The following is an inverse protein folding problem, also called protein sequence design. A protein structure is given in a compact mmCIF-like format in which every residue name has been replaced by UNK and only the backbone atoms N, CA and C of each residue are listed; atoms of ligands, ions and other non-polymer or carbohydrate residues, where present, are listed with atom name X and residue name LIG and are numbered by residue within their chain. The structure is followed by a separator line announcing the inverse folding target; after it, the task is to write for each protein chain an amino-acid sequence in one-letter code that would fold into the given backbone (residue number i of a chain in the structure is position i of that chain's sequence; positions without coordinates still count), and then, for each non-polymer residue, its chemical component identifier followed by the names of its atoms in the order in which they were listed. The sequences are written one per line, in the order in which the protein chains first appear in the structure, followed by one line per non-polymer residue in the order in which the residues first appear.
data_IF_007916974868
#
_entry.id   IF_007916974868
#
_cell.length_a   1.000
_cell.length_b   1.000
_cell.length_c   1.000
_cell.angle_alpha   90.00
_cell.angle_beta   90.00
_cell.angle_gamma   90.00
#
_symmetry.space_group_name_H-M   'P 1'
#
loop_
_entity.id
_entity.type
_entity.pdbx_description
1 polymer ?
#
# COMPACT_ATOMS: atom_id res chain seq x y z
N UNK A 1 13.97 2.27 14.42
CA UNK A 1 12.95 2.43 15.14
C UNK A 1 11.93 1.67 14.31
N UNK A 2 10.40 1.20 14.50
CA UNK A 2 9.66 0.28 13.90
C UNK A 2 8.72 1.54 12.82
N UNK A 3 8.43 0.84 11.59
CA UNK A 3 7.95 1.66 10.65
C UNK A 3 6.75 2.12 10.93
N UNK A 4 6.10 3.87 10.88
CA UNK A 4 5.04 4.05 11.19
C UNK A 4 4.72 5.59 10.30
N UNK A 5 3.36 6.03 9.95
CA UNK A 5 3.22 6.97 9.32
C UNK A 5 2.23 6.53 7.64
N UNK A 6 3.06 7.50 6.94
CA UNK A 6 2.23 7.36 5.54
C UNK A 6 2.96 6.40 4.80
N UNK A 7 2.82 4.96 3.80
CA UNK A 7 3.67 4.38 3.14
C UNK A 7 2.64 4.36 1.65
N UNK A 8 2.34 5.27 0.82
CA UNK A 8 1.57 4.91 -0.47
C UNK A 8 1.96 3.84 -1.26
N UNK A 9 1.09 3.46 -1.65
CA UNK A 9 1.69 1.90 -2.82
C UNK A 9 1.53 2.26 -4.08
N UNK A 10 2.44 2.14 -4.74
CA UNK A 10 2.69 2.94 -5.75
C UNK A 10 1.53 1.93 -7.28
N UNK A 11 1.57 2.89 -8.23
CA UNK A 11 0.74 2.02 -9.35
C UNK A 11 1.99 1.62 -10.09
N UNK A 12 1.92 0.61 -11.45
CA UNK A 12 3.12 0.42 -12.25
C UNK A 12 2.77 0.97 -13.27
N UNK A 13 2.95 2.12 -13.93
CA UNK A 13 3.03 3.44 -15.12
C UNK A 13 2.93 2.05 -16.28
N UNK A 14 2.48 2.22 -17.50
CA UNK A 14 2.43 1.55 -18.50
C UNK A 14 2.39 2.66 -19.35
N UNK A 15 3.12 2.59 -20.81
CA UNK A 15 2.87 3.22 -22.43
C UNK A 15 2.26 3.48 -23.05
N UNK A 16 2.08 3.72 -23.88
CA UNK A 16 0.60 3.11 -25.12
C UNK A 16 0.73 2.08 -25.13
N UNK A 17 2.06 1.14 -24.83
CA UNK A 17 1.68 -0.58 -25.78
C UNK A 17 1.40 -1.15 -25.00
N UNK A 18 1.40 -0.85 -23.38
CA UNK A 18 1.11 -1.64 -22.55
C UNK A 18 2.44 -2.30 -21.45
N UNK A 19 3.88 -1.86 -22.12
CA UNK A 19 4.87 -1.46 -21.18
C UNK A 19 5.17 -1.00 -19.93
N UNK A 20 5.80 -1.36 -19.61
CA UNK A 20 6.06 -0.89 -17.95
C UNK A 20 6.64 0.43 -18.36
N UNK A 21 6.55 1.44 -17.83
CA UNK A 21 7.15 2.87 -18.19
C UNK A 21 8.16 3.35 -16.72
N UNK A 22 8.79 3.02 -16.71
CA UNK A 22 10.55 3.09 -16.07
C UNK A 22 10.48 4.94 -15.93
N UNK A 23 10.47 5.60 -16.76
CA UNK A 23 10.05 7.10 -16.53
C UNK A 23 9.63 7.43 -15.92
N UNK A 24 7.99 7.34 -16.18
CA UNK A 24 7.15 7.63 -15.12
C UNK A 24 7.01 7.02 -13.94
N UNK A 25 7.51 5.49 -13.78
CA UNK A 25 7.47 5.34 -12.45
C UNK A 25 8.83 5.60 -11.16
N UNK A 26 10.28 6.23 -12.05
CA UNK A 26 10.98 7.11 -11.58
C UNK A 26 10.35 8.40 -11.11
N UNK A 27 9.57 9.15 -11.65
CA UNK A 27 8.49 10.38 -11.27
C UNK A 27 7.74 10.29 -10.20
N UNK A 28 6.84 8.81 -10.00
CA UNK A 28 6.43 8.56 -8.81
C UNK A 28 6.71 8.44 -7.42
N UNK A 29 8.44 7.91 -7.61
CA UNK A 29 9.16 7.98 -6.40
C UNK A 29 9.84 9.44 -6.37
N UNK A 30 9.81 10.24 -7.02
CA UNK A 30 10.36 11.56 -6.64
C UNK A 30 9.06 11.93 -5.65
N UNK A 31 7.77 12.05 -6.77
CA UNK A 31 6.81 12.24 -6.22
C UNK A 31 6.26 12.34 -4.75
N UNK A 32 6.17 10.89 -4.44
CA UNK A 32 6.69 9.77 -2.90
C UNK A 32 7.82 10.82 -2.38
N UNK A 33 8.36 11.19 -2.24
CA UNK A 33 9.82 11.82 -1.78
C UNK A 33 9.09 13.38 -1.27
N UNK A 34 8.59 14.25 -2.36
CA UNK A 34 8.09 15.48 -2.50
C UNK A 34 6.47 15.61 -1.50
N UNK A 35 5.84 14.03 -1.31
CA UNK A 35 4.95 14.37 -1.03
C UNK A 35 4.67 14.54 1.12
N UNK A 36 5.72 14.40 1.26
CA UNK A 36 6.13 14.35 2.80
C UNK A 36 5.68 12.93 3.55
N UNK A 37 5.33 11.90 2.44
CA UNK A 37 5.39 10.32 3.19
C UNK A 37 6.20 10.18 3.93
N UNK A 38 6.26 8.95 4.95
CA UNK A 38 6.96 8.21 5.81
C UNK A 38 7.46 7.20 5.13
N UNK A 39 7.59 6.30 4.24
CA UNK A 39 7.87 6.09 3.31
C UNK A 39 7.22 5.20 2.01
N UNK A 40 7.42 4.02 0.94
CA UNK A 40 6.96 3.79 0.35
C UNK A 40 6.49 2.34 0.15
N UNK A 41 5.60 2.26 -0.61
CA UNK A 41 5.33 0.29 -0.68
C UNK A 41 5.38 -0.01 -2.32
N UNK A 42 5.86 -0.96 -2.65
CA UNK A 42 5.74 -1.44 -3.79
C UNK A 42 6.34 -3.21 -4.23
N UNK A 43 6.03 -3.73 -5.18
CA UNK A 43 4.74 -3.38 -5.95
C UNK A 43 3.51 -4.29 -4.28
N UNK A 44 2.10 -3.64 -4.81
CA UNK A 44 1.32 -3.65 -4.05
C UNK A 44 0.08 -4.05 -5.12
N UNK A 45 -0.80 -4.17 -4.06
CA UNK A 45 -2.37 -4.48 -5.22
C UNK A 45 -2.82 -3.55 -6.25
N UNK A 46 -2.77 -2.32 -5.35
CA UNK A 46 -2.84 -1.03 -6.26
C UNK A 46 -1.68 -0.56 -7.47
N UNK A 47 -0.49 -2.08 -7.36
CA UNK A 47 0.12 -1.79 -8.82
C UNK A 47 0.06 -3.01 -10.17
N UNK A 48 -1.14 -3.20 -9.61
CA UNK A 48 -1.75 -3.76 -10.79
C UNK A 48 -0.61 -5.60 -10.68
N UNK A 49 -0.04 -6.16 -9.41
CA UNK A 49 1.15 -6.65 -9.57
C UNK A 49 0.59 -8.35 -10.15
N UNK A 50 -0.42 -8.59 -10.37
CA UNK A 50 -1.00 -9.69 -10.97
C UNK A 50 -0.83 -9.65 -12.23
N UNK A 51 -0.93 -8.42 -13.10
CA UNK A 51 -0.57 -8.36 -14.53
C UNK A 51 0.81 -8.15 -14.83
N UNK A 52 1.91 -8.10 -13.73
CA UNK A 52 3.18 -7.98 -13.83
C UNK A 52 3.60 -9.76 -13.85
N UNK A 53 4.79 -9.83 -15.45
CA UNK A 53 5.76 -10.66 -15.05
C UNK A 53 6.79 -10.62 -13.91
N UNK A 54 7.16 -12.17 -13.32
CA UNK A 54 8.24 -12.15 -12.03
C UNK A 54 9.10 -11.11 -12.88
N UNK A 55 10.02 -11.19 -13.64
CA UNK A 55 11.23 -10.35 -14.48
C UNK A 55 10.60 -9.16 -14.28
N UNK A 56 9.45 -8.06 -14.30
CA UNK A 56 9.43 -6.92 -14.00
C UNK A 56 8.88 -6.70 -12.83
N UNK A 57 8.59 -7.73 -12.04
CA UNK A 57 8.60 -7.39 -10.35
C UNK A 57 9.64 -7.00 -10.29
N UNK A 58 10.75 -7.97 -10.30
CA UNK A 58 11.85 -8.00 -10.37
C UNK A 58 13.39 -6.62 -10.84
N UNK A 59 12.33 -6.30 -11.78
CA UNK A 59 13.56 -5.35 -12.16
C UNK A 59 12.70 -4.00 -12.03
N UNK A 60 11.42 -3.82 -12.02
CA UNK A 60 11.17 -2.91 -11.44
C UNK A 60 10.85 -2.04 -9.81
N UNK A 61 11.61 -2.91 -8.85
CA UNK A 61 11.33 -2.62 -7.66
C UNK A 61 12.87 -2.18 -8.11
N UNK A 62 13.85 -2.76 -8.48
CA UNK A 62 15.60 -2.28 -8.66
C UNK A 62 15.18 -0.87 -9.09
N UNK A 63 14.35 -0.84 -10.02
CA UNK A 63 14.20 1.01 -10.29
C UNK A 63 13.60 1.26 -9.14
N UNK A 64 12.66 1.29 -8.46
CA UNK A 64 12.12 2.15 -6.94
C UNK A 64 13.04 2.03 -6.33
N UNK A 65 13.85 1.04 -6.09
CA UNK A 65 14.94 1.19 -4.84
C UNK A 65 16.32 2.44 -5.33
N UNK A 66 16.30 1.97 -6.48
CA UNK A 66 17.28 2.93 -7.45
C UNK A 66 17.41 4.49 -7.50
N UNK A 67 15.79 4.71 -7.43
CA UNK A 67 15.37 6.32 -7.67
C UNK A 67 15.18 6.79 -6.00
N UNK A 68 14.91 5.97 -4.91
CA UNK A 68 14.46 5.96 -3.50
C UNK A 68 16.10 7.06 -2.78
N UNK A 69 17.61 6.01 -3.54
CA UNK A 69 18.57 5.73 -3.11
C UNK A 69 18.66 6.14 -1.61
N UNK A 70 17.98 5.25 -1.06
CA UNK A 70 17.82 5.35 0.72
C UNK A 70 17.36 6.59 1.35
N UNK A 71 16.30 7.23 0.77
CA UNK A 71 15.70 8.54 0.95
C UNK A 71 14.75 8.46 2.09
N UNK A 72 13.54 7.06 1.77
CA UNK A 72 12.66 6.69 2.20
C UNK A 72 12.50 5.12 2.41
N UNK A 73 12.18 4.72 3.24
CA UNK A 73 12.47 3.10 3.81
C UNK A 73 11.16 2.67 2.69
N UNK A 74 11.69 1.53 2.12
CA UNK A 74 10.93 0.95 0.96
C UNK A 74 9.89 -0.37 1.50
N UNK A 75 8.67 -0.50 1.61
CA UNK A 75 8.06 -1.91 2.20
C UNK A 75 7.74 -2.67 0.45
N UNK A 76 8.85 -3.89 0.29
CA UNK A 76 8.50 -4.81 -0.81
C UNK A 76 7.50 -5.45 -1.08
N UNK A 77 6.48 -5.42 -1.73
CA UNK A 77 5.43 -6.89 -2.14
C UNK A 77 6.14 -7.99 -2.88
N UNK A 78 6.23 -9.14 -2.09
CA UNK A 78 6.57 -10.08 -2.75
C UNK A 78 5.81 -11.36 -2.53
N UNK A 79 3.94 -11.28 -2.75
CA UNK A 79 3.09 -12.29 -2.44
C UNK A 79 2.95 -13.29 -3.20
N UNK A 80 2.92 -14.21 -3.19
CA UNK A 80 3.24 -15.54 -4.12
C UNK A 80 2.20 -16.57 -3.02
N UNK A 81 1.58 -17.74 -4.01
CA UNK A 81 1.36 -18.85 -3.08
C UNK A 81 2.39 -20.03 -2.89
N UNK A 82 3.48 -19.65 -3.09
CA UNK A 82 5.04 -20.16 -2.62
C UNK A 82 6.08 -19.48 -2.29
N UNK A 83 6.17 -19.79 -0.94
CA UNK A 83 7.40 -19.53 0.03
C UNK A 83 8.29 -19.18 -0.62
N UNK A 84 8.84 -20.10 -1.57
CA UNK A 84 9.92 -20.51 -2.38
C UNK A 84 10.44 -19.48 -3.76
N UNK A 85 9.13 -18.96 -4.01
CA UNK A 85 8.77 -17.84 -5.09
C UNK A 85 8.77 -16.53 -4.16
N UNK A 86 8.08 -16.47 -3.22
CA UNK A 86 7.94 -15.19 -2.25
C UNK A 86 9.27 -14.54 -1.99
N UNK A 87 10.55 -15.64 -1.73
CA UNK A 87 11.97 -15.29 -1.10
C UNK A 87 12.89 -15.29 -2.71
N UNK A 88 12.22 -16.01 -3.83
CA UNK A 88 13.02 -15.38 -4.85
C UNK A 88 12.89 -13.93 -5.38
N UNK A 89 11.77 -13.38 -5.20
CA UNK A 89 11.40 -12.26 -5.98
C UNK A 89 12.16 -11.25 -4.36
N UNK A 90 12.48 -11.98 -2.91
CA UNK A 90 12.52 -10.98 -2.23
C UNK A 90 14.28 -10.88 -1.71
N UNK A 91 15.12 -11.58 -2.71
CA UNK A 91 16.30 -12.04 -2.71
C UNK A 91 17.35 -10.29 -3.14
N UNK A 92 16.63 -10.26 -4.42
CA UNK A 92 17.45 -8.47 -4.83
C UNK A 92 17.02 -7.40 -3.98
N UNK A 93 15.51 -7.65 -3.70
CA UNK A 93 15.48 -6.63 -2.78
C UNK A 93 16.47 -6.43 -1.30
N UNK A 94 16.18 -7.31 -0.54
CA UNK A 94 16.96 -7.49 0.89
C UNK A 94 18.09 -6.86 0.10
N UNK A 95 18.94 -7.58 -0.09
CA UNK A 95 20.33 -7.23 -0.74
C UNK A 95 20.80 -5.52 -0.66
N UNK A 96 19.33 -4.47 -1.36
CA UNK A 96 19.26 -3.18 -1.41
C UNK A 96 18.83 -2.48 -0.68
N UNK A 97 18.65 -3.43 0.20
CA UNK A 97 18.05 -2.56 1.81
C UNK A 97 16.80 -2.15 2.05
N UNK A 98 15.70 -2.99 1.27
CA UNK A 98 13.83 -3.08 1.49
C UNK A 98 14.22 -3.21 3.29
N UNK A 99 12.83 -2.44 3.88
CA UNK A 99 12.99 -2.05 4.96
C UNK A 99 11.55 -3.23 5.88
N UNK A 100 10.81 -4.03 4.85
CA UNK A 100 10.23 -4.67 5.33
C UNK A 100 9.67 -5.14 3.99
N UNK A 101 9.02 -6.81 4.24
CA UNK A 101 8.45 -7.43 2.84
C UNK A 101 6.55 -7.50 3.15
N UNK A 102 6.05 -7.28 2.56
CA UNK A 102 4.65 -7.14 2.58
C UNK A 102 4.05 -8.53 1.41
N UNK A 103 3.32 -9.41 2.77
CA UNK A 103 3.03 -10.67 2.11
C UNK A 103 1.40 -10.76 2.23
N UNK A 104 0.83 -11.15 1.48
CA UNK A 104 -0.43 -11.50 1.42
C UNK A 104 -0.83 -12.61 2.11
N UNK A 105 -1.25 -12.88 3.24
CA UNK A 105 -2.11 -14.02 3.93
C UNK A 105 -2.65 -14.87 2.25
N UNK A 106 -1.81 -15.91 1.77
CA UNK A 106 -2.20 -17.00 0.54
C UNK A 106 -3.63 -17.20 1.25
N UNK A 107 -4.88 -17.08 -0.32
CA UNK A 107 -6.08 -17.39 -0.38
C UNK A 107 -6.34 -18.80 -0.52
N UNK A 108 -5.72 -19.61 -1.12
CA UNK A 108 -5.67 -21.15 -1.11
C UNK A 108 -5.40 -21.66 0.04
N UNK A 109 -4.50 -21.64 1.03
CA UNK A 109 -4.39 -22.10 2.76
C UNK A 109 -5.75 -21.54 3.55
N UNK A 110 -6.72 -22.65 3.71
CA UNK A 110 -7.50 -22.17 4.28
C UNK A 110 -7.40 -22.44 5.97
N UNK A 111 -6.93 -23.18 6.17
CA UNK A 111 -6.81 -23.15 7.68
C UNK A 111 -5.43 -22.82 8.18
N UNK A 112 -4.88 -22.49 9.69
CA UNK A 112 -4.19 -21.96 10.56
C UNK A 112 -2.74 -22.54 10.34
N UNK A 113 -2.92 -23.98 10.49
CA UNK A 113 -1.97 -24.54 10.23
C UNK A 113 -1.08 -24.51 8.77
N UNK A 114 -1.55 -24.63 7.66
CA UNK A 114 -1.19 -24.21 6.64
C UNK A 114 -1.13 -22.65 6.45
N UNK A 115 -1.30 -21.55 6.90
CA UNK A 115 -0.73 -20.08 6.74
C UNK A 115 0.78 -20.49 7.62
N UNK A 116 0.52 -20.71 8.99
CA UNK A 116 1.66 -21.19 9.34
C UNK A 116 2.80 -21.34 9.13
N UNK A 117 2.87 -23.22 8.16
CA UNK A 117 3.56 -23.19 7.57
C UNK A 117 4.40 -22.58 6.56
N UNK A 118 3.64 -22.09 6.15
CA UNK A 118 4.25 -20.93 4.63
C UNK A 118 4.79 -19.85 5.14
N UNK A 119 4.57 -18.85 6.38
CA UNK A 119 5.09 -17.83 6.59
C UNK A 119 5.88 -18.48 7.25
N UNK A 120 6.25 -19.36 7.76
CA UNK A 120 7.44 -19.88 8.67
C UNK A 120 8.60 -20.57 7.72
N UNK A 121 8.00 -21.45 6.47
CA UNK A 121 9.20 -21.23 5.66
C UNK A 121 9.66 -20.35 5.29
N UNK A 122 8.56 -19.16 4.52
CA UNK A 122 9.66 -17.83 4.08
C UNK A 122 9.65 -17.21 5.00
N UNK A 123 9.61 -16.94 6.48
CA UNK A 123 10.76 -16.79 7.37
C UNK A 123 11.58 -17.06 7.26
N UNK A 124 12.03 -18.62 7.06
CA UNK A 124 13.24 -19.21 7.17
C UNK A 124 14.21 -18.40 6.05
N UNK A 125 13.73 -18.00 5.21
CA UNK A 125 13.93 -17.54 3.67
C UNK A 125 14.90 -16.59 3.81
N UNK A 126 14.21 -15.29 4.25
CA UNK A 126 14.25 -13.93 4.63
C UNK A 126 14.87 -13.24 5.90
N UNK A 127 15.99 -12.07 5.72
CA UNK A 127 16.14 -11.84 6.89
C UNK A 127 15.60 -10.27 6.88
N UNK A 128 14.70 -10.00 6.60
CA UNK A 128 14.03 -8.31 6.65
C UNK A 128 12.25 -8.96 7.21
N UNK A 129 11.98 -8.04 8.25
CA UNK A 129 10.84 -8.28 8.51
C UNK A 129 9.78 -8.54 7.71
N UNK A 130 8.50 -9.16 8.23
CA UNK A 130 7.60 -9.67 7.23
C UNK A 130 6.43 -8.79 7.70
N UNK A 131 5.21 -7.80 6.99
CA UNK A 131 4.80 -7.44 7.23
C UNK A 131 3.23 -8.02 6.65
N UNK A 132 2.60 -8.80 7.51
CA UNK A 132 1.59 -9.59 6.61
C UNK A 132 0.56 -8.81 6.54
N UNK A 133 -0.11 -9.22 4.68
CA UNK A 133 -0.97 -8.01 4.28
C UNK A 133 -2.49 -8.89 4.66
N UNK A 134 -3.69 -8.50 5.81
CA UNK A 134 -4.87 -9.36 5.73
C UNK A 134 -5.84 -8.72 4.91
N UNK A 135 -5.51 -9.04 3.40
CA UNK A 135 -7.05 -8.44 2.27
C UNK A 135 -7.28 -9.41 2.27
N UNK A 136 -8.95 -8.91 1.78
CA UNK A 136 -9.98 -9.66 1.81
C UNK A 136 -9.81 -10.76 0.20
N UNK A 137 -10.43 -11.81 -0.12
CA UNK A 137 -10.56 -12.51 -0.94
C UNK A 137 -10.89 -11.67 -2.46
N UNK A 138 -10.48 -11.63 -4.06
CA UNK A 138 -9.50 -13.01 -4.26
C UNK A 138 -8.23 -12.30 -3.81
N UNK A 139 -7.54 -11.17 -3.30
CA UNK A 139 -6.35 -10.61 -3.27
C UNK A 139 -5.68 -11.66 -2.19
N UNK A 140 -6.32 -11.73 -1.07
CA UNK A 140 -5.51 -12.51 0.06
C UNK A 140 -6.74 -13.90 0.71
N UNK A 141 -6.08 -14.02 2.09
CA UNK A 141 -7.42 -14.78 2.34
C UNK A 141 -8.37 -14.32 3.33
N UNK A 142 -8.51 -13.06 3.65
CA UNK A 142 -8.84 -12.31 4.77
C UNK A 142 -9.21 -12.96 6.13
N UNK A 143 -8.26 -13.18 6.48
CA UNK A 143 -8.13 -13.52 8.02
C UNK A 143 -9.09 -13.11 9.06
N UNK A 144 -9.65 -13.94 9.93
CA UNK A 144 -10.42 -13.44 10.97
C UNK A 144 -9.31 -13.04 12.04
N UNK A 145 -9.55 -11.96 13.27
CA UNK A 145 -8.48 -11.78 14.15
C UNK A 145 -7.53 -13.72 15.12
N UNK A 146 -9.19 -14.58 15.17
CA UNK A 146 -8.74 -15.60 15.77
C UNK A 146 -7.96 -16.53 15.09
N UNK A 147 -7.87 -16.39 13.51
CA UNK A 147 -7.22 -17.32 12.82
C UNK A 147 -5.55 -16.75 12.82
N UNK A 148 -5.60 -15.31 12.88
CA UNK A 148 -4.49 -14.50 12.81
C UNK A 148 -3.80 -14.47 13.78
N UNK A 149 -4.45 -14.70 15.36
CA UNK A 149 -3.31 -14.90 16.21
C UNK A 149 -2.03 -15.58 16.31
N UNK A 150 -2.71 -16.90 16.00
CA UNK A 150 -1.81 -18.28 16.15
C UNK A 150 -0.51 -17.92 15.18
N UNK A 151 -0.82 -17.77 13.91
CA UNK A 151 -0.26 -17.75 13.22
C UNK A 151 1.09 -16.54 13.75
N UNK A 152 0.43 -14.89 14.58
CA UNK A 152 1.65 -14.19 14.60
C UNK A 152 2.36 -14.52 15.89
N UNK A 153 2.03 -15.83 16.75
CA UNK A 153 2.12 -16.37 17.94
C UNK A 153 3.79 -17.48 17.38
N UNK A 154 3.24 -18.06 16.43
CA UNK A 154 3.86 -19.50 15.79
C UNK A 154 5.49 -18.53 15.09
N UNK A 155 5.45 -17.04 13.95
CA UNK A 155 6.17 -16.82 13.41
C UNK A 155 6.88 -15.04 14.02
N UNK A 156 7.56 -15.12 14.52
CA UNK A 156 7.50 -13.42 15.26
C UNK A 156 8.28 -13.12 13.96
N UNK A 157 8.81 -13.46 13.22
CA UNK A 157 9.70 -12.96 11.96
C UNK A 157 8.39 -11.71 10.78
N UNK A 158 7.06 -12.15 11.59
CA UNK A 158 5.73 -11.15 11.20
C UNK A 158 5.67 -9.81 12.58
N UNK A 159 6.69 -9.13 11.64
CA UNK A 159 7.03 -7.82 12.50
C UNK A 159 5.45 -6.80 12.40
N UNK A 160 5.37 -6.79 11.43
CA UNK A 160 3.74 -5.72 11.11
C UNK A 160 2.80 -6.74 10.31
N UNK A 161 1.77 -5.96 10.62
CA UNK A 161 0.19 -6.53 9.90
C UNK A 161 -0.40 -5.06 9.07
N UNK A 162 -1.20 -4.82 7.74
CA UNK A 162 -2.12 -4.49 7.21
C UNK A 162 -3.15 -5.18 7.29
N UNK A 163 -3.86 -4.46 8.00
CA UNK A 163 -5.44 -4.81 7.82
C UNK A 163 -5.88 -3.86 7.46
N UNK A 164 -6.65 -5.08 6.00
CA UNK A 164 -7.55 -4.37 5.49
C UNK A 164 -8.96 -4.61 5.62
N UNK A 165 -9.30 -5.70 6.15
CA UNK A 165 -10.74 -6.26 6.24
C UNK A 165 -11.88 -5.74 7.37
N UNK A 166 -12.86 -5.78 6.64
CA UNK A 166 -14.18 -4.91 7.31
C UNK A 166 -14.69 -5.66 8.84
N UNK A 167 -15.43 -4.69 9.58
CA UNK A 167 -14.72 -3.46 9.37
C UNK A 167 -13.18 -3.12 10.18
N UNK A 168 -12.59 -2.48 9.18
CA UNK A 168 -10.88 -2.66 9.17
C UNK A 168 -10.44 -1.78 10.99
N UNK A 169 -11.07 -0.58 11.39
CA UNK A 169 -11.03 -0.02 12.64
C UNK A 169 -10.70 -0.99 13.59
N UNK A 170 -12.55 -1.67 13.85
CA UNK A 170 -12.21 -2.65 15.12
C UNK A 170 -11.51 -3.93 14.85
N UNK A 171 -11.46 -4.38 13.21
CA UNK A 171 -10.23 -5.54 13.01
C UNK A 171 -9.04 -5.30 13.74
N UNK A 172 -8.41 -3.81 13.34
CA UNK A 172 -7.49 -4.00 13.61
C UNK A 172 -6.99 -3.72 15.02
N UNK A 173 -7.86 -3.20 16.01
CA UNK A 173 -8.17 -2.78 17.31
C UNK A 173 -8.18 -4.22 17.97
N UNK A 174 -8.85 -5.35 17.46
CA UNK A 174 -8.76 -6.62 18.12
C UNK A 174 -7.28 -7.19 17.74
N UNK A 175 -6.70 -7.17 16.46
CA UNK A 175 -5.31 -7.38 16.23
C UNK A 175 -4.50 -6.76 17.21
N UNK A 176 -4.33 -5.18 17.04
CA UNK A 176 -3.53 -4.58 18.16
C UNK A 176 -3.29 -5.25 19.96
N UNK A 177 -4.68 -5.79 20.90
CA UNK A 177 -4.64 -5.41 21.37
C UNK A 177 -4.30 -7.23 22.45
N UNK A 178 -4.55 -7.91 20.95
CA UNK A 178 -4.14 -9.32 21.32
C UNK A 178 -2.85 -9.65 21.04
N UNK A 179 -2.08 -8.82 19.86
CA UNK A 179 -0.88 -9.67 19.29
C UNK A 179 -0.09 -9.81 20.42
N UNK A 180 1.00 -10.27 19.98
CA UNK A 180 2.41 -10.91 20.71
C UNK A 180 3.25 -9.95 20.58
N UNK A 181 3.91 -9.69 21.47
CA UNK A 181 5.39 -8.52 21.93
C UNK A 181 5.96 -8.51 20.50
N UNK A 182 6.06 -9.58 19.71
CA UNK A 182 6.94 -9.82 18.52
C UNK A 182 6.09 -8.44 16.97
N UNK A 183 5.02 -8.46 17.12
CA UNK A 183 4.12 -7.51 16.59
C UNK A 183 4.62 -5.92 16.85
N UNK A 184 5.50 -5.39 15.94
CA UNK A 184 5.92 -3.75 16.42
C UNK A 184 4.59 -2.91 16.16
N UNK A 185 3.76 -3.22 15.08
CA UNK A 185 2.70 -2.49 14.47
C UNK A 185 1.85 -3.23 13.33
N UNK A 186 0.58 -2.10 13.42
CA UNK A 186 -0.55 -2.49 12.68
C UNK A 186 -0.80 -1.38 12.07
N UNK A 187 -1.00 -1.21 10.89
CA UNK A 187 -1.29 -0.28 9.52
C UNK A 187 -2.99 -0.77 9.35
N UNK A 188 -3.34 0.31 8.96
CA UNK A 188 -4.57 0.47 7.93
C UNK A 188 -3.88 0.26 6.39
N UNK A 189 -4.73 0.64 5.54
CA UNK A 189 -4.96 0.09 4.02
C UNK A 189 -6.21 0.80 3.41
N UNK A 190 -7.20 -0.22 2.39
CA UNK A 190 -7.93 0.13 1.92
C UNK A 190 -8.35 1.29 1.06
N UNK A 191 -6.90 1.70 0.34
CA UNK A 191 -6.82 3.17 -0.03
C UNK A 191 -6.88 4.15 0.76
N UNK A 192 -6.84 3.88 1.96
CA UNK A 192 -6.76 5.22 3.04
C UNK A 192 -8.07 5.31 3.25
N UNK A 193 -9.69 5.26 3.11
CA UNK A 193 -11.23 5.25 3.06
C UNK A 193 -10.75 5.06 4.54
N UNK A 194 -10.46 4.49 5.69
CA UNK A 194 -11.15 4.65 6.95
C UNK A 194 -9.54 4.96 7.88
N UNK A 195 -8.81 5.54 7.65
CA UNK A 195 -7.27 6.49 7.67
C UNK A 195 -7.85 6.98 9.32
N UNK A 196 -8.76 7.71 9.60
CA UNK A 196 -9.44 8.40 10.72
C UNK A 196 -9.55 7.53 11.66
N UNK A 197 -10.40 6.71 11.40
CA UNK A 197 -10.63 5.71 12.75
C UNK A 197 -9.73 4.98 13.22
N UNK A 198 -8.86 4.37 11.92
CA UNK A 198 -7.90 3.06 12.10
C UNK A 198 -6.45 4.10 13.34
N UNK A 199 -6.63 5.50 12.61
CA UNK A 199 -5.75 6.20 13.60
C UNK A 199 -5.84 6.40 15.04
N UNK A 200 -7.16 6.90 15.20
CA UNK A 200 -7.93 6.91 16.55
C UNK A 200 -7.91 6.00 17.29
N UNK A 201 -7.69 4.43 16.94
CA UNK A 201 -7.99 3.45 17.50
C UNK A 201 -5.86 2.54 17.60
N UNK A 202 -5.38 3.82 17.27
CA UNK A 202 -4.15 3.04 17.09
C UNK A 202 -3.04 2.61 16.39
N UNK A 203 -3.62 2.74 15.22
CA UNK A 203 -3.00 2.43 13.73
C UNK A 203 -0.98 2.74 13.82
N UNK A 204 -0.51 2.56 13.39
CA UNK A 204 1.26 3.25 13.08
C UNK A 204 0.86 3.76 11.96
N UNK A 205 -0.08 3.80 10.95
CA UNK A 205 -0.53 4.60 9.61
C UNK A 205 -0.66 4.04 8.81
N UNK A 206 -1.41 4.34 7.71
CA UNK A 206 -1.60 3.79 6.50
C UNK A 206 -0.84 3.74 5.29
N UNK A 207 -1.27 2.62 4.07
CA UNK A 207 -0.72 2.47 3.20
C UNK A 207 -1.85 2.57 1.97
N UNK A 208 -2.52 3.72 1.66
CA UNK A 208 -3.10 4.30 0.61
C UNK A 208 -2.61 3.98 -0.35
N UNK A 209 -3.99 4.15 -1.49
CA UNK A 209 -3.23 4.64 -3.00
C UNK A 209 -2.30 5.84 -3.34
N UNK A 210 -1.81 6.16 -3.65
CA UNK A 210 -0.68 7.23 -4.24
C UNK A 210 -1.48 8.60 -4.99
N UNK A 211 -2.45 8.76 -4.93
CA UNK A 211 -3.11 9.70 -6.28
C UNK A 211 -3.33 11.05 -5.08
N UNK A 212 -2.97 10.51 -3.86
CA UNK A 212 -3.27 11.94 -3.12
C UNK A 212 -2.53 11.66 -1.85
N UNK A 213 -1.19 11.12 -1.91
CA UNK A 213 0.11 10.81 -0.78
C UNK A 213 0.13 11.98 0.04
N UNK A 214 0.39 13.25 -0.24
CA UNK A 214 0.86 14.39 0.60
C UNK A 214 -0.43 15.05 1.26
N UNK A 215 -1.90 14.50 0.58
CA UNK A 215 -3.01 15.21 1.53
C UNK A 215 -3.06 14.10 2.59
N UNK A 216 -2.94 12.50 2.51
CA UNK A 216 -2.46 11.66 3.61
C UNK A 216 -1.24 11.98 4.40
N UNK A 217 -0.46 12.84 3.99
CA UNK A 217 1.38 13.26 4.77
C UNK A 217 0.75 14.39 5.63
N UNK A 218 0.13 15.11 5.34
CA UNK A 218 -0.64 16.68 5.94
C UNK A 218 -1.80 16.38 7.04
N UNK A 219 -2.63 14.99 6.56
CA UNK A 219 -3.57 14.05 7.46
C UNK A 219 -2.81 13.65 8.92
N UNK A 220 -1.47 12.64 8.65
CA UNK A 220 -0.72 12.03 9.37
C UNK A 220 0.30 13.42 10.32
N UNK A 221 0.83 14.43 9.58
CA UNK A 221 1.11 15.41 10.15
C UNK A 221 0.33 16.33 11.50
N UNK A 222 -0.99 16.40 10.91
CA UNK A 222 -1.87 17.03 11.63
C UNK A 222 -2.61 15.96 13.20
N UNK A 223 -2.48 14.61 12.67
CA UNK A 223 -2.65 13.67 13.98
C UNK A 223 -2.06 13.65 15.02
N UNK A 224 -0.63 13.43 14.28
CA UNK A 224 0.46 13.87 15.41
C UNK A 224 0.84 15.27 15.79
N UNK A 225 -0.15 16.05 15.31
CA UNK A 225 -0.22 17.12 16.43
C UNK A 225 -1.42 17.08 17.11
N UNK A 226 -2.26 16.01 17.47
CA UNK A 226 -3.64 16.55 17.87
C UNK A 226 -4.14 16.85 17.05
N UNK A 227 -4.01 17.66 16.52
CA UNK A 227 -5.12 18.61 16.08
C UNK A 227 -6.27 17.52 15.09
N UNK A 228 -7.29 17.29 16.23
CA UNK A 228 -8.68 16.79 15.65
C UNK A 228 -9.28 16.96 14.70
N UNK A 229 -9.48 18.57 14.86
CA UNK A 229 -10.25 19.24 13.29
C UNK A 229 -9.74 19.10 12.37
N UNK A 230 -8.30 19.23 11.98
CA UNK A 230 -7.36 19.54 10.77
C UNK A 230 -7.76 18.06 10.49
N UNK A 231 -7.40 16.75 11.50
CA UNK A 231 -7.65 15.47 10.45
C UNK A 231 -8.98 15.31 9.86
N UNK A 232 -10.19 15.98 10.68
CA UNK A 232 -11.62 15.84 10.45
C UNK A 232 -11.79 16.63 8.88
N UNK A 233 -11.34 18.02 8.93
CA UNK A 233 -11.42 18.69 7.41
C UNK A 233 -10.82 18.06 6.44
N UNK A 234 -9.42 17.89 6.52
CA UNK A 234 -8.86 17.04 5.44
C UNK A 234 -9.31 16.26 4.77
N UNK A 235 -10.08 14.83 5.72
CA UNK A 235 -10.33 13.70 5.78
C UNK A 235 -11.68 14.12 4.59
N UNK A 236 -12.52 14.65 5.24
CA UNK A 236 -14.19 14.62 4.85
C UNK A 236 -13.72 15.56 3.06
N UNK A 237 -12.72 16.34 2.85
CA UNK A 237 -12.81 16.97 1.39
C UNK A 237 -11.82 16.11 0.63
N UNK A 238 -11.11 14.99 1.50
CA UNK A 238 -10.60 14.01 0.17
C UNK A 238 -11.63 12.59 0.03
N UNK A 239 -12.49 12.41 0.86
CA UNK A 239 -13.79 11.38 1.20
C UNK A 239 -13.85 10.89 -0.30
N UNK A 240 -14.59 12.02 -0.87
CA UNK A 240 -15.02 11.63 -2.47
C UNK A 240 -14.31 11.41 -3.64
N UNK A 241 -13.00 11.59 -3.62
CA UNK A 241 -12.07 11.11 -4.38
C UNK A 241 -11.62 9.32 -3.94
N UNK A 242 -11.87 9.35 -2.89
CA UNK A 242 -11.77 7.85 -1.62
C UNK A 242 -12.79 7.02 -2.46
N UNK A 243 -14.18 7.82 -2.38
CA UNK A 243 -15.27 7.60 -2.57
C UNK A 243 -14.93 6.32 -3.83
N UNK A 244 -14.89 7.44 -5.24
CA UNK A 244 -14.72 6.88 -6.59
C UNK A 244 -13.60 5.96 -6.73
N UNK A 245 -12.72 6.04 -5.85
CA UNK A 245 -11.38 4.84 -5.95
C UNK A 245 -11.90 3.71 -5.49
N UNK A 246 -13.14 3.91 -4.57
CA UNK A 246 -13.32 2.55 -4.22
C UNK A 246 -13.81 1.57 -5.36
N UNK A 247 -14.44 1.91 -6.20
CA UNK A 247 -14.98 1.86 -7.55
C UNK A 247 -13.99 1.20 -8.83
N UNK A 248 -13.62 2.45 -9.11
CA UNK A 248 -12.68 2.67 -10.01
C UNK A 248 -11.17 2.30 -10.09
N UNK A 249 -10.76 2.01 -8.33
CA UNK A 249 -9.20 1.71 -8.20
C UNK A 249 -8.83 2.14 -9.22
N UNK A 250 -7.53 0.97 -9.64
CA UNK A 250 -6.24 1.51 -11.09
C UNK A 250 -6.49 2.72 -11.82
N UNK A 251 -8.22 3.07 -12.05
CA UNK A 251 -8.64 3.68 -13.14
C UNK A 251 -8.26 5.00 -12.69
N UNK A 252 -9.21 5.25 -11.58
CA UNK A 252 -9.18 6.82 -10.96
C UNK A 252 -7.58 6.61 -10.62
N UNK A 253 -6.82 6.38 -9.85
CA UNK A 253 -5.16 6.12 -9.49
C UNK A 253 -4.39 6.81 -10.96
N UNK A 254 -4.65 6.30 -11.86
CA UNK A 254 -3.46 6.67 -12.79
C UNK A 254 -4.47 7.74 -13.54
N UNK A 255 -5.50 8.25 -13.85
CA UNK A 255 -6.40 9.21 -14.06
C UNK A 255 -5.86 10.46 -13.23
N UNK A 256 -6.10 10.61 -12.23
CA UNK A 256 -5.38 11.47 -11.61
C UNK A 256 -4.10 11.94 -11.59
N UNK A 257 -3.21 10.97 -11.98
CA UNK A 257 -1.52 10.88 -11.62
C UNK A 257 -1.50 11.53 -13.02
N UNK A 258 -2.20 11.10 -14.12
CA UNK A 258 -2.11 11.55 -15.19
C UNK A 258 -2.16 12.64 -15.91
N UNK A 259 -3.34 13.34 -15.10
CA UNK A 259 -3.71 14.63 -15.06
C UNK A 259 -2.89 15.69 -14.54
N UNK A 260 -2.32 15.36 -13.58
CA UNK A 260 -1.33 16.11 -12.30
C UNK A 260 0.34 15.64 -13.46
N UNK A 261 0.24 15.40 -14.07
CA UNK A 261 1.78 15.16 -14.83
C UNK A 261 2.71 14.03 -14.79
N UNK A 262 2.01 13.48 -13.45
CA UNK A 262 3.21 12.72 -12.82
C UNK A 262 3.44 11.30 -13.61
N UNK A 263 2.55 11.02 -14.45
CA UNK A 263 2.75 10.08 -15.37
C UNK A 263 2.43 10.26 -16.67
N UNK A 264 2.90 9.92 -17.55
CA UNK A 264 2.70 10.09 -18.95
C UNK A 264 1.33 9.51 -20.00
N UNK A 265 0.70 8.32 -19.29
CA UNK A 265 -0.33 7.62 -19.85
C UNK A 265 -1.17 7.21 -19.04
N UNK A 266 -2.69 7.43 -18.46
CA UNK A 266 -3.66 6.96 -17.59
C UNK A 266 -3.78 5.05 -17.69
N UNK A 267 -2.49 4.03 -18.96
CA UNK A 267 -3.20 2.96 -19.30
C UNK A 267 -3.00 1.98 -17.92
N UNK A 268 -3.82 0.79 -17.69
CA UNK A 268 -4.04 -0.10 -16.63
C UNK A 268 -3.86 -1.13 -17.92
N UNK A 269 -3.06 -2.27 -17.07
CA UNK A 269 -3.34 -4.04 -17.71
C UNK A 269 -4.62 -4.60 -16.81
N UNK A 270 -4.90 -4.52 -15.96
CA UNK A 270 -5.49 -4.85 -15.18
C UNK A 270 -7.00 -4.91 -15.45
N UNK A 271 -8.02 -5.57 -15.98
CA UNK A 271 -9.52 -5.46 -16.11
C UNK A 271 -10.22 -4.46 -14.71
N UNK A 272 -10.98 -3.67 -14.96
CA UNK A 272 -12.09 -3.33 -14.66
C UNK A 272 -12.79 -2.12 -15.14
N UNK A 273 -13.64 -1.51 -14.27
CA UNK A 273 -14.29 -0.01 -14.78
C UNK A 273 -13.26 1.34 -15.50
N UNK A 274 -14.13 1.77 -16.34
CA UNK A 274 -13.20 2.86 -16.89
C UNK A 274 -14.20 4.28 -16.87
N UNK A 275 -13.11 5.31 -16.75
CA UNK A 275 -14.20 6.78 -16.50
C UNK A 275 -15.03 6.71 -17.95
N UNK A 276 -16.51 7.06 -17.47
CA UNK A 276 -16.76 7.90 -18.88
C UNK A 276 -16.93 9.39 -18.40
N UNK A 277 -17.20 10.20 -19.25
CA UNK A 277 -16.86 12.02 -19.23
C UNK A 277 -17.30 12.30 -17.84
N UNK A 278 -18.90 11.64 -17.40
CA UNK A 278 -19.41 12.57 -16.22
C UNK A 278 -18.24 12.14 -15.09
N UNK A 279 -17.58 10.45 -14.79
CA UNK A 279 -16.83 10.24 -13.82
C UNK A 279 -15.70 11.04 -14.04
N UNK A 280 -14.93 11.71 -14.91
CA UNK A 280 -14.44 12.96 -15.12
C UNK A 280 -14.57 14.02 -15.02
N UNK A 281 -15.43 14.34 -15.60
CA UNK A 281 -15.90 16.14 -14.75
C UNK A 281 -15.87 15.66 -13.34
N UNK A 282 -16.56 14.67 -12.79
CA UNK A 282 -16.86 14.90 -10.96
C UNK A 282 -15.27 14.63 -10.80
N UNK A 283 -14.64 14.02 -10.76
CA UNK A 283 -13.10 13.95 -10.26
C UNK A 283 -12.48 15.21 -10.68
N UNK A 284 -12.58 15.54 -11.51
CA UNK A 284 -12.01 16.89 -11.85
C UNK A 284 -12.39 17.81 -10.73
N UNK A 285 -13.77 18.07 -10.80
CA UNK A 285 -14.53 19.19 -9.65
C UNK A 285 -13.49 18.65 -8.01
N UNK A 286 -13.61 17.44 -7.92
CA UNK A 286 -13.31 16.90 -6.52
C UNK A 286 -11.34 17.17 -6.24
N UNK A 287 -10.79 17.40 -7.43
CA UNK A 287 -9.42 17.78 -7.46
C UNK A 287 -9.51 19.01 -6.96
N UNK A 288 -10.06 20.05 -7.43
CA UNK A 288 -10.21 21.12 -7.45
C UNK A 288 -10.50 21.38 -6.04
N UNK A 289 -11.58 21.16 -5.79
CA UNK A 289 -12.02 21.29 -3.87
C UNK A 289 -10.79 20.94 -3.24
N UNK A 290 -9.68 20.52 -3.36
CA UNK A 290 -8.87 20.12 -2.71
C UNK A 290 -7.24 20.62 -2.50
N UNK A 291 -7.07 21.65 -4.05
CA UNK A 291 -6.08 22.11 -4.87
C UNK A 291 -4.85 22.69 -4.07
N UNK A 292 -5.69 23.06 -3.00
CA UNK A 292 -4.92 23.95 -1.66
C UNK A 292 -4.12 22.57 -0.96
N UNK A 293 -4.54 21.58 -0.60
CA UNK A 293 -3.99 20.09 -0.43
C UNK A 293 -3.13 19.66 -1.30
N UNK A 294 -2.97 19.98 -2.38
CA UNK A 294 -2.05 19.29 -3.54
C UNK A 294 -1.00 19.83 -3.44
N UNK A 295 0.34 18.97 -3.96
CA UNK A 295 1.71 19.66 -4.31
C UNK A 295 1.11 20.37 -5.52
N UNK A 296 1.73 21.43 -5.73
CA UNK A 296 2.05 22.16 -7.06
C UNK A 296 3.09 20.66 -8.12
N UNK A 297 2.80 20.94 -9.58
CA UNK A 297 3.46 20.09 -10.60
C UNK A 297 4.85 19.91 -10.20
N UNK A 298 4.92 18.31 -9.44
CA UNK A 298 6.20 18.36 -9.51
C UNK A 298 6.60 17.87 -11.17
N UNK A 299 8.00 18.28 -11.19
CA UNK A 299 8.46 18.76 -12.47
C UNK A 299 9.44 17.30 -12.38
#
# INVERSE_FOLDING_TARGET
MPLSGIFPVLPTPFDATGAPDEASLRKLVRYVIASGADGATYPGVASEVSELTTDERVRLVGVVQDELAGRLPLIVGISSTSAETSAMLARDAQARGAAAFMVAAPADRKDTSAQIAFFSDLAARVSVPIMLQNVPPPAGAGLTPDTLMPILEAVPAIAYVKEETLPSGQRLTQVRDRAPASLLAVFGGAGGRYVTDELRRGAAGSMPAIELAEVHAKLMAAHRAGDSNRVREIFTRMLPILNVQAVFRWALTKYVLHKRGIIAHPRQRAAGPSFDDYDREDVDAFLEDIGDLLLPSVA
#
